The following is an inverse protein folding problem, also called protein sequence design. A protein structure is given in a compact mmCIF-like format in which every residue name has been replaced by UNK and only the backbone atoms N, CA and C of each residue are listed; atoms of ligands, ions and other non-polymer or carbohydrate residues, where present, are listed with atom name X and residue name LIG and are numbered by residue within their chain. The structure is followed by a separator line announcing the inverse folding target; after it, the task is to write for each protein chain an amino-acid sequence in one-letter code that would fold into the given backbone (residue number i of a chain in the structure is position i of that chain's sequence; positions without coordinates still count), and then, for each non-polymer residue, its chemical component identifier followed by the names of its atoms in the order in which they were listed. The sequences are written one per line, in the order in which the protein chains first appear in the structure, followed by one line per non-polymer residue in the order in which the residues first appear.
data_IF_664134033185
#
_entry.id   IF_664134033185
#
_cell.length_a   1.000
_cell.length_b   1.000
_cell.length_c   1.000
_cell.angle_alpha   90.00
_cell.angle_beta   90.00
_cell.angle_gamma   90.00
#
_symmetry.space_group_name_H-M   'P 1'
#
loop_
_entity.id
_entity.type
_entity.pdbx_description
1 polymer ?
#
# COMPACT_ATOMS: atom_id res chain seq x y z
N UNK A 1 -42.65 35.38 -25.59
CA UNK A 1 -41.30 36.02 -25.97
C UNK A 1 -40.13 36.78 -25.13
N UNK A 2 -39.49 36.04 -24.55
CA UNK A 2 -38.00 35.55 -25.14
C UNK A 2 -37.35 34.78 -23.93
N UNK A 3 -36.74 33.98 -24.43
CA UNK A 3 -35.83 33.46 -24.20
C UNK A 3 -34.52 34.04 -23.28
N UNK A 4 -34.39 32.95 -22.49
CA UNK A 4 -33.48 31.64 -22.41
C UNK A 4 -32.03 32.52 -22.05
N UNK A 5 -30.89 32.53 -21.09
CA UNK A 5 -29.32 32.45 -21.14
C UNK A 5 -29.35 33.22 -19.99
N UNK A 6 -27.93 32.77 -19.10
CA UNK A 6 -27.36 33.22 -17.90
C UNK A 6 -28.40 32.82 -16.85
N UNK A 7 -27.84 31.73 -15.94
CA UNK A 7 -26.55 32.01 -15.33
C UNK A 7 -26.19 30.82 -15.06
N UNK A 8 -25.46 30.17 -15.66
CA UNK A 8 -24.14 28.83 -15.14
C UNK A 8 -23.41 29.91 -14.24
N UNK A 9 -23.93 29.64 -12.70
CA UNK A 9 -23.03 29.75 -11.85
C UNK A 9 -22.97 28.59 -10.25
N UNK A 10 -21.90 28.15 -10.18
CA UNK A 10 -21.31 27.73 -8.83
C UNK A 10 -22.11 26.54 -8.22
N UNK A 11 -21.05 25.98 -8.14
CA UNK A 11 -21.22 24.86 -7.15
C UNK A 11 -20.22 23.48 -7.69
N UNK A 12 -18.40 24.12 -8.22
CA UNK A 12 -17.45 23.11 -7.95
C UNK A 12 -17.05 23.70 -6.86
N UNK A 13 -16.87 23.20 -5.58
CA UNK A 13 -15.69 23.24 -4.46
C UNK A 13 -16.27 22.05 -3.43
N UNK A 14 -16.31 20.62 -3.96
CA UNK A 14 -16.43 19.70 -2.76
C UNK A 14 -14.80 19.20 -2.50
N UNK A 15 -13.98 19.78 -1.29
CA UNK A 15 -12.83 18.99 -1.19
C UNK A 15 -12.86 17.69 -0.54
N UNK A 16 -11.97 16.89 -1.40
CA UNK A 16 -11.56 16.03 -1.58
C UNK A 16 -11.01 15.82 -0.45
N UNK A 17 -11.60 15.36 0.80
CA UNK A 17 -11.17 14.09 1.98
C UNK A 17 -10.55 13.43 1.26
N UNK A 18 -8.89 13.15 0.85
CA UNK A 18 -8.37 11.80 0.37
C UNK A 18 -8.71 11.40 1.66
N UNK A 19 -9.50 10.18 1.82
CA UNK A 19 -9.57 9.14 2.83
C UNK A 19 -8.21 8.09 1.96
N UNK A 20 -7.48 8.21 2.96
CA UNK A 20 -6.01 7.23 2.58
C UNK A 20 -6.65 6.07 2.87
N UNK A 21 -7.62 5.55 1.96
CA UNK A 21 -7.67 3.98 2.26
C UNK A 21 -6.75 3.35 2.33
N UNK A 22 -5.97 2.51 3.88
CA UNK A 22 -5.32 1.16 4.27
C UNK A 22 -6.20 0.37 2.85
N UNK A 23 -6.04 0.17 1.59
CA UNK A 23 -6.16 -0.71 0.32
C UNK A 23 -4.88 -2.15 1.00
N UNK A 24 -5.22 -2.53 2.19
CA UNK A 24 -5.09 -3.56 2.54
C UNK A 24 -6.51 -5.14 1.77
N UNK A 25 -5.82 -5.21 0.61
CA UNK A 25 -6.98 -5.78 0.00
C UNK A 25 -5.99 -7.24 -0.02
N UNK A 26 -6.70 -8.30 -0.35
CA UNK A 26 -6.52 -9.86 -0.47
C UNK A 26 -5.82 -10.42 0.49
N UNK A 27 -6.45 -11.46 0.89
CA UNK A 27 -5.47 -12.34 2.18
C UNK A 27 -4.23 -13.39 1.70
N UNK A 28 -3.68 -12.48 1.04
CA UNK A 28 -1.83 -12.19 1.21
C UNK A 28 -1.11 -11.88 2.49
N UNK A 29 -0.12 -12.79 2.74
CA UNK A 29 0.66 -11.81 3.89
C UNK A 29 0.77 -10.76 4.05
N UNK A 30 0.55 -9.69 4.91
CA UNK A 30 1.44 -8.33 4.43
C UNK A 30 2.42 -8.16 4.72
N UNK A 31 2.85 -7.62 3.44
CA UNK A 31 4.64 -7.35 3.45
C UNK A 31 4.96 -6.53 3.75
N UNK A 32 4.64 -4.96 3.99
CA UNK A 32 4.74 -4.04 4.33
C UNK A 32 4.41 -3.79 6.00
N UNK A 33 5.16 -3.43 6.72
CA UNK A 33 4.98 -2.66 8.07
C UNK A 33 5.19 -1.50 7.91
N UNK A 34 4.43 -0.54 9.28
CA UNK A 34 4.92 0.70 9.38
C UNK A 34 5.82 1.11 10.05
N UNK A 35 6.49 0.00 10.90
CA UNK A 35 7.78 0.04 11.93
C UNK A 35 8.46 -1.00 11.78
N UNK A 36 9.84 -1.03 12.29
CA UNK A 36 10.33 -2.03 11.79
C UNK A 36 10.55 -3.18 13.22
N UNK A 37 10.13 -2.88 13.96
CA UNK A 37 9.71 -4.03 15.19
C UNK A 37 8.64 -4.62 14.60
N UNK A 38 7.51 -4.05 14.12
CA UNK A 38 5.98 -4.88 13.34
C UNK A 38 7.21 -5.50 12.53
N UNK A 39 7.88 -4.93 10.99
CA UNK A 39 8.30 -6.01 10.28
C UNK A 39 9.27 -7.29 11.47
N UNK A 40 9.84 -7.15 12.27
CA UNK A 40 11.39 -7.63 13.19
C UNK A 40 9.90 -8.93 13.34
N UNK A 41 8.64 -8.73 14.15
CA UNK A 41 7.86 -9.89 14.90
C UNK A 41 7.21 -10.27 13.27
N UNK A 42 7.09 -10.26 12.81
CA UNK A 42 7.36 -10.64 11.19
C UNK A 42 7.68 -11.64 10.51
N UNK A 43 8.91 -11.36 10.87
CA UNK A 43 10.57 -11.57 9.99
C UNK A 43 10.55 -13.16 10.52
N UNK A 44 9.91 -13.51 11.92
CA UNK A 44 10.04 -14.90 12.09
C UNK A 44 8.86 -15.70 11.44
N UNK A 45 7.16 -15.36 10.64
CA UNK A 45 6.96 -16.06 9.81
C UNK A 45 7.70 -16.40 8.88
N UNK A 46 8.01 -15.77 7.98
CA UNK A 46 9.15 -15.78 6.58
C UNK A 46 10.25 -16.45 7.52
N UNK A 47 10.56 -17.24 8.52
CA UNK A 47 12.04 -17.74 8.53
C UNK A 47 13.40 -16.76 7.97
N UNK A 48 13.09 -15.52 8.26
CA UNK A 48 14.26 -14.34 8.00
C UNK A 48 14.42 -13.42 9.37
N UNK A 49 15.36 -12.74 9.11
CA UNK A 49 15.76 -11.96 10.51
C UNK A 49 16.01 -10.64 9.72
N UNK A 50 15.60 -9.55 10.91
CA UNK A 50 16.03 -8.37 11.14
C UNK A 50 14.40 -7.60 9.80
N UNK A 51 14.99 -6.34 9.51
CA UNK A 51 13.69 -5.67 8.72
C UNK A 51 14.18 -4.72 8.04
N UNK A 52 14.13 -4.18 6.83
CA UNK A 52 15.04 -3.24 5.78
C UNK A 52 13.94 -2.36 5.33
N UNK A 53 13.99 -1.08 5.66
CA UNK A 53 13.20 -0.23 5.23
C UNK A 53 13.18 0.34 3.91
N UNK A 54 12.05 0.49 3.11
CA UNK A 54 11.37 0.67 1.81
C UNK A 54 10.80 1.77 1.79
N UNK A 55 10.99 3.03 1.62
CA UNK A 55 10.76 4.55 1.72
C UNK A 55 9.73 4.43 3.20
N UNK A 56 8.65 4.75 3.65
CA UNK A 56 8.15 5.21 4.66
C UNK A 56 7.75 3.45 5.57
N UNK A 57 7.42 2.43 5.04
CA UNK A 57 7.39 1.44 5.09
C UNK A 57 8.65 0.17 5.49
N UNK A 58 8.31 -0.76 6.07
CA UNK A 58 9.15 -2.08 6.67
C UNK A 58 9.03 -2.94 5.86
N UNK A 59 9.90 -3.66 5.54
CA UNK A 59 9.81 -5.07 5.39
C UNK A 59 10.47 -6.39 6.50
N UNK A 60 9.72 -7.41 6.14
CA UNK A 60 10.37 -8.66 7.29
C UNK A 60 11.30 -9.28 7.60
N UNK A 61 12.52 -9.06 5.54
CA UNK A 61 13.44 -9.64 5.81
C UNK A 61 14.67 -8.37 5.88
N UNK A 62 15.89 -8.27 6.36
CA UNK A 62 17.32 -7.56 5.83
C UNK A 62 17.50 -7.53 4.79
N UNK A 63 17.33 -8.66 3.75
CA UNK A 63 17.71 -8.82 2.30
C UNK A 63 16.60 -9.81 1.80
N UNK A 64 16.18 -9.24 0.36
CA UNK A 64 15.54 -9.91 0.06
C UNK A 64 16.15 -11.44 -0.61
N UNK A 65 16.06 -12.49 -1.18
CA UNK A 65 16.66 -13.70 -1.41
C UNK A 65 17.27 -13.24 -3.02
N UNK A 66 18.10 -12.62 -2.97
CA UNK A 66 18.60 -12.47 -4.57
C UNK A 66 18.24 -13.56 -5.55
N UNK A 67 17.03 -13.61 -6.32
CA UNK A 67 16.15 -14.22 -6.63
C UNK A 67 17.19 -15.97 -7.28
N UNK A 68 17.48 -16.63 -6.77
CA UNK A 68 17.43 -18.03 -6.81
C UNK A 68 16.81 -18.91 -5.50
N UNK A 69 15.93 -18.60 -5.34
CA UNK A 69 14.36 -18.80 -4.54
C UNK A 69 13.57 -19.02 -5.71
N UNK A 70 13.61 -20.77 -6.22
CA UNK A 70 12.69 -21.22 -7.16
C UNK A 70 11.08 -21.21 -7.37
N UNK A 71 11.11 -19.74 -8.00
CA UNK A 71 9.65 -19.83 -8.61
C UNK A 71 9.67 -21.09 -9.74
N UNK A 72 8.71 -21.81 -8.99
CA UNK A 72 8.09 -22.86 -10.28
C UNK A 72 7.00 -21.89 -10.17
N UNK A 73 6.70 -21.61 -11.52
CA UNK A 73 5.56 -20.83 -12.06
C UNK A 73 4.04 -22.36 -11.75
N UNK A 74 3.62 -22.24 -10.88
CA UNK A 74 2.04 -23.11 -10.61
C UNK A 74 1.60 -23.20 -12.38
N UNK A 75 1.75 -24.30 -13.08
CA UNK A 75 0.91 -24.53 -14.31
C UNK A 75 -0.08 -24.45 -13.94
#
# INVERSE_FOLDING_TARGET
MDRSLLLLTAALLLPPTALAEPTGSSGGVQALYPTKAAAEKAAKHFHCTGAHQMGDQWMPCTKHADGSGSHTPAH
#
